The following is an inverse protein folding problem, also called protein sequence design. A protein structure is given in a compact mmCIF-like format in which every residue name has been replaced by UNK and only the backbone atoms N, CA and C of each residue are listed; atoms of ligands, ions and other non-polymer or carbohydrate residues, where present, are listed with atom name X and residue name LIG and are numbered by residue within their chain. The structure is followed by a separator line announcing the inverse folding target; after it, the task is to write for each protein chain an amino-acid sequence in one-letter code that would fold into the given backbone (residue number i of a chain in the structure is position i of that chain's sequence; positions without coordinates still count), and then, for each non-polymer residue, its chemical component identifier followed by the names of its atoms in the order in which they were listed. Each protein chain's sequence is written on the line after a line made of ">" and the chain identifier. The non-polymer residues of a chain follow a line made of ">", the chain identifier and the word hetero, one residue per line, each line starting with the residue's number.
data_IF_116432593863
#
_entry.id   IF_116432593863
#
_cell.length_a   1.000
_cell.length_b   1.000
_cell.length_c   1.000
_cell.angle_alpha   90.00
_cell.angle_beta   90.00
_cell.angle_gamma   90.00
#
_symmetry.space_group_name_H-M   'P 1'
#
loop_
_entity.id
_entity.type
_entity.pdbx_description
1 polymer ?
#
# COMPACT_ATOMS: atom_id res chain seq x y z
N UNK A 1 -55.62 -10.22 5.96
CA UNK A 1 -54.06 -10.38 5.91
C UNK A 1 -53.64 -10.74 4.62
N UNK A 2 -53.03 -9.31 4.45
CA UNK A 2 -51.76 -9.30 2.95
C UNK A 2 -51.07 -8.42 3.25
N UNK A 3 -50.10 -8.76 3.65
CA UNK A 3 -49.03 -7.27 4.12
C UNK A 3 -48.16 -7.08 3.22
N UNK A 4 -47.78 -5.84 2.55
CA UNK A 4 -46.27 -5.81 3.13
C UNK A 4 -45.51 -6.34 1.62
N UNK A 5 -45.54 -5.78 0.40
CA UNK A 5 -44.15 -5.92 -0.39
C UNK A 5 -43.03 -5.09 0.57
N UNK A 6 -41.77 -6.08 1.00
CA UNK A 6 -40.94 -6.53 1.39
C UNK A 6 -39.98 -6.65 0.77
N UNK A 7 -39.65 -5.59 -0.79
CA UNK A 7 -38.50 -6.05 -1.69
C UNK A 7 -36.90 -5.63 -0.41
N UNK A 8 -36.61 -5.89 0.36
CA UNK A 8 -35.81 -6.15 1.24
C UNK A 8 -34.46 -5.97 0.29
N UNK A 9 -33.95 -5.29 -0.57
CA UNK A 9 -32.94 -5.30 -1.58
C UNK A 9 -32.04 -4.47 -0.82
N UNK A 10 -31.61 -5.60 0.94
CA UNK A 10 -30.41 -5.05 1.69
C UNK A 10 -28.74 -5.33 0.83
N UNK A 11 -28.91 -3.59 0.43
CA UNK A 11 -27.60 -3.58 0.75
C UNK A 11 -26.47 -4.02 0.00
N UNK A 12 -25.87 -4.04 -1.05
CA UNK A 12 -25.07 -3.23 -2.10
C UNK A 12 -23.78 -2.77 -0.74
N UNK A 13 -23.25 -3.49 0.16
CA UNK A 13 -22.22 -3.12 1.01
C UNK A 13 -20.79 -3.51 -0.16
N UNK A 14 -21.14 -2.72 -1.36
CA UNK A 14 -19.51 -2.35 -1.83
C UNK A 14 -19.25 -1.69 -0.63
N UNK A 15 -18.25 -2.18 0.40
CA UNK A 15 -17.76 -1.62 1.30
C UNK A 15 -16.26 -1.05 0.08
N UNK A 16 -16.20 0.00 -0.38
CA UNK A 16 -15.18 1.16 -1.08
C UNK A 16 -14.19 0.89 -0.48
N UNK A 17 -13.43 0.35 0.61
CA UNK A 17 -12.50 0.65 1.48
C UNK A 17 -11.61 -1.06 1.63
N UNK A 18 -12.25 -2.10 0.67
CA UNK A 18 -11.57 -3.09 0.94
C UNK A 18 -10.14 -3.26 -0.15
N UNK A 19 -9.43 -2.27 -0.91
CA UNK A 19 -8.51 -1.96 -1.01
C UNK A 19 -7.15 -2.42 0.50
N UNK A 20 -6.71 -3.87 0.62
CA UNK A 20 -5.73 -4.47 1.51
C UNK A 20 -4.79 -2.98 1.79
N UNK A 21 -5.07 -2.72 3.21
CA UNK A 21 -3.89 -1.56 3.60
C UNK A 21 -2.46 -2.26 3.47
N UNK A 22 -1.67 -1.91 2.54
CA UNK A 22 -0.52 -2.51 2.14
C UNK A 22 0.50 -2.80 3.43
N UNK A 23 0.47 -3.97 3.76
CA UNK A 23 1.16 -4.47 4.79
C UNK A 23 3.23 -4.56 4.35
N UNK A 24 3.86 -3.77 5.09
CA UNK A 24 5.19 -3.84 4.89
C UNK A 24 5.89 -5.09 5.40
N UNK A 25 5.53 -6.30 4.48
CA UNK A 25 6.26 -7.99 5.27
C UNK A 25 7.42 -7.70 4.60
N UNK A 26 8.28 -8.86 5.08
CA UNK A 26 10.04 -8.87 5.52
C UNK A 26 10.11 -8.95 3.84
N UNK A 27 9.13 -9.90 2.81
CA UNK A 27 9.45 -10.16 1.75
C UNK A 27 9.55 -8.67 0.93
N UNK A 28 8.52 -7.57 1.22
CA UNK A 28 8.02 -6.45 0.78
C UNK A 28 9.48 -5.94 0.99
N UNK A 29 10.18 -5.67 2.64
CA UNK A 29 11.22 -5.25 2.38
C UNK A 29 12.62 -5.19 1.91
N UNK A 30 12.53 -6.61 1.95
CA UNK A 30 14.09 -7.35 1.14
C UNK A 30 13.88 -6.77 -0.50
N UNK A 31 12.59 -6.71 -1.26
CA UNK A 31 12.22 -6.52 -2.67
C UNK A 31 12.97 -4.52 -2.79
N UNK A 32 12.17 -3.94 -1.51
CA UNK A 32 12.88 -2.47 -1.42
C UNK A 32 14.42 -2.48 -1.34
N UNK A 33 15.35 -3.09 -0.22
CA UNK A 33 16.52 -3.23 -0.03
C UNK A 33 17.04 -3.37 -1.50
N UNK A 34 16.33 -4.49 -1.91
CA UNK A 34 17.10 -4.83 -3.19
C UNK A 34 17.05 -3.47 -4.29
N UNK A 35 15.94 -3.05 -4.55
CA UNK A 35 15.63 -2.10 -5.53
C UNK A 35 16.56 -0.75 -5.30
N UNK A 36 16.86 -0.46 -3.61
CA UNK A 36 17.72 0.43 -3.27
C UNK A 36 19.11 0.16 -3.34
N UNK A 37 19.86 -0.85 -3.00
CA UNK A 37 20.94 -1.44 -3.72
C UNK A 37 21.04 -1.52 -5.36
N UNK A 38 20.05 -2.14 -5.98
CA UNK A 38 20.47 -1.67 -7.62
C UNK A 38 20.40 0.02 -7.99
N UNK A 39 19.88 0.54 -7.29
CA UNK A 39 19.97 2.18 -7.57
C UNK A 39 20.86 3.04 -7.13
N UNK A 40 21.77 2.63 -6.27
CA UNK A 40 23.39 2.70 -5.70
C UNK A 40 22.98 3.21 -4.77
N UNK A 41 22.13 2.86 -3.48
CA UNK A 41 22.10 2.92 -2.28
C UNK A 41 21.14 3.65 -1.84
N UNK A 42 20.55 4.64 -0.98
CA UNK A 42 19.52 5.26 -0.70
C UNK A 42 20.19 6.92 -0.53
N UNK A 43 20.56 7.21 -0.67
CA UNK A 43 20.63 8.31 -1.80
C UNK A 43 20.40 8.88 -3.21
N UNK A 44 20.65 7.49 -3.92
CA UNK A 44 20.47 7.36 -5.51
C UNK A 44 18.98 7.35 -5.87
N UNK A 45 18.45 6.27 -5.12
CA UNK A 45 17.34 5.57 -4.87
C UNK A 45 15.96 6.76 -4.49
N UNK A 46 15.27 7.07 -5.65
CA UNK A 46 14.35 7.64 -5.62
C UNK A 46 13.22 7.25 -4.64
N UNK A 47 12.51 7.18 -4.27
CA UNK A 47 10.90 6.81 -4.06
C UNK A 47 10.16 6.33 -5.24
N UNK A 48 10.18 7.50 -6.47
CA UNK A 48 9.82 6.80 -7.38
C UNK A 48 10.23 5.76 -8.17
N UNK A 49 11.70 5.70 -8.40
CA UNK A 49 12.34 4.46 -8.83
C UNK A 49 12.02 3.26 -7.88
N UNK A 50 12.11 3.20 -6.86
CA UNK A 50 12.02 2.46 -5.88
C UNK A 50 10.62 1.78 -6.33
N UNK A 51 9.29 2.22 -6.43
CA UNK A 51 7.85 1.92 -6.47
C UNK A 51 8.25 1.45 -7.98
N UNK A 52 8.77 1.61 -8.76
CA UNK A 52 8.16 1.48 -10.34
C UNK A 52 9.27 0.02 -10.41
N UNK A 53 10.52 -0.23 -9.33
CA UNK A 53 11.33 -1.34 -9.56
C UNK A 53 10.48 -2.23 -8.59
N UNK A 54 10.05 -1.98 -7.80
CA UNK A 54 8.91 -3.21 -6.94
C UNK A 54 7.78 -3.64 -7.85
N UNK A 55 7.39 -2.82 -8.32
CA UNK A 55 5.90 -2.55 -9.82
C UNK A 55 4.77 -3.27 -8.79
N UNK A 56 4.36 -3.74 -7.45
CA UNK A 56 4.11 -4.23 -6.22
C UNK A 56 2.36 -3.33 -6.99
N UNK A 57 0.94 -4.58 -7.05
CA UNK A 57 -0.22 -3.39 -7.45
C UNK A 57 -0.77 -3.13 -6.15
N UNK A 58 -1.09 -2.02 -6.23
CA UNK A 58 -1.67 -1.30 -4.49
C UNK A 58 -0.38 -0.67 -3.90
N UNK A 59 0.51 -0.71 -4.25
CA UNK A 59 2.13 0.06 -3.74
C UNK A 59 1.67 1.49 -4.20
N UNK A 60 1.84 2.15 -3.43
CA UNK A 60 1.98 3.63 -4.02
C UNK A 60 3.22 4.66 -3.35
N UNK A 61 3.38 5.62 -3.87
CA UNK A 61 4.72 6.52 -3.54
C UNK A 61 4.05 6.92 -1.79
N UNK A 62 2.98 7.00 -1.51
CA UNK A 62 2.52 7.04 -0.15
C UNK A 62 2.54 5.84 0.82
N UNK A 63 2.72 5.21 0.40
CA UNK A 63 2.91 3.92 1.56
C UNK A 63 4.36 3.48 1.24
N UNK A 64 5.62 4.24 0.36
CA UNK A 64 6.99 4.33 0.29
C UNK A 64 7.46 5.25 1.54
N UNK A 65 6.75 6.82 1.12
CA UNK A 65 7.03 7.74 1.99
C UNK A 65 6.57 7.22 3.51
N UNK A 66 5.57 6.91 4.03
CA UNK A 66 4.78 6.65 5.19
C UNK A 66 6.53 5.44 5.24
N UNK A 67 6.89 4.67 4.64
CA UNK A 67 7.68 3.47 5.29
C UNK A 67 9.23 4.28 5.59
N UNK A 68 9.31 4.96 4.54
CA UNK A 68 10.66 5.87 4.92
C UNK A 68 10.32 7.17 5.88
N UNK A 69 9.70 7.46 6.12
CA UNK A 69 9.38 8.48 7.05
C UNK A 69 9.33 7.87 8.12
N UNK A 70 8.55 6.77 8.35
CA UNK A 70 8.65 5.79 9.97
C UNK A 70 10.38 5.54 9.96
N UNK A 71 11.16 5.22 8.85
CA UNK A 71 12.25 4.24 9.42
C UNK A 71 12.81 5.96 9.82
N UNK A 72 12.49 7.26 9.12
CA UNK A 72 13.34 8.44 9.27
C UNK A 72 12.54 9.22 10.62
N UNK A 73 11.50 8.90 10.87
CA UNK A 73 11.07 9.48 12.73
C UNK A 73 11.34 8.84 13.42
N UNK A 74 12.61 7.66 13.21
CA UNK A 74 13.18 7.99 14.41
C UNK A 74 14.62 8.93 14.42
N UNK A 75 14.16 9.88 14.18
CA UNK A 75 14.97 10.97 14.41
C UNK A 75 14.15 12.15 13.85
N UNK A 76 13.32 12.75 15.00
CA UNK A 76 13.45 14.22 15.55
C UNK A 76 13.63 14.03 16.89
#
# INVERSE_FOLDING_TARGET
>A
MHEGNGTGDLTLVLSTDAKPRLKWTLDLHERFIEAVNHLGGADKATPKTILKLMGIPGLTLCHLKSHLQVTCYFNE
#
